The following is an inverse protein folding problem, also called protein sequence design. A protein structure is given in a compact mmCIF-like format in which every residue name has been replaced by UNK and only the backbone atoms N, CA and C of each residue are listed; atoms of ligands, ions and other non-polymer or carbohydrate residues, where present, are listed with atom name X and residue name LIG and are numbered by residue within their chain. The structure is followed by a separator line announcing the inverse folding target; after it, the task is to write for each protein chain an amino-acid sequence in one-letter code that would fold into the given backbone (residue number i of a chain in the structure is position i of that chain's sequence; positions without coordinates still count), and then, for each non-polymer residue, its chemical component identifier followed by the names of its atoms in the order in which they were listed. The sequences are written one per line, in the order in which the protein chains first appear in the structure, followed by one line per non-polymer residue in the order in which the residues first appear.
data_IF_604281537684
#
_entry.id   IF_604281537684
#
_cell.length_a   1.000
_cell.length_b   1.000
_cell.length_c   1.000
_cell.angle_alpha   90.00
_cell.angle_beta   90.00
_cell.angle_gamma   90.00
#
_symmetry.space_group_name_H-M   'P 1'
#
loop_
_entity.id
_entity.type
_entity.pdbx_description
1 polymer ?
#
# COMPACT_ATOMS: atom_id res chain seq x y z
N UNK A 1 -7.45 -18.38 29.84
CA UNK A 1 -7.68 -17.02 29.80
C UNK A 1 -8.41 -15.92 29.16
N UNK A 2 -9.08 -14.98 29.14
CA UNK A 2 -9.88 -14.01 28.52
C UNK A 2 -8.52 -13.04 28.76
N UNK A 3 -7.80 -13.05 29.63
CA UNK A 3 -6.71 -12.45 29.24
C UNK A 3 -5.16 -12.37 28.05
N UNK A 4 -5.22 -14.07 27.55
CA UNK A 4 -4.36 -14.08 26.82
C UNK A 4 -4.35 -13.64 25.71
N UNK A 5 -3.38 -12.95 24.87
CA UNK A 5 -2.96 -11.55 24.33
C UNK A 5 -3.46 -11.89 22.70
N UNK A 6 -3.14 -13.14 22.47
CA UNK A 6 -3.26 -13.95 20.83
C UNK A 6 -4.55 -14.06 20.81
N UNK A 7 -5.73 -14.73 21.87
CA UNK A 7 -7.10 -14.71 21.63
C UNK A 7 -7.56 -13.62 21.51
N UNK A 8 -7.07 -12.65 22.29
CA UNK A 8 -7.78 -11.14 22.10
C UNK A 8 -7.52 -10.66 20.39
N UNK A 9 -6.47 -10.72 20.75
CA UNK A 9 -5.77 -10.39 18.63
C UNK A 9 -6.42 -11.02 17.55
N UNK A 10 -6.69 -12.92 17.94
CA UNK A 10 -7.65 -13.45 17.06
C UNK A 10 -8.96 -13.33 17.20
N UNK A 11 -9.60 -12.81 18.05
CA UNK A 11 -11.30 -12.42 18.13
C UNK A 11 -11.43 -10.70 17.30
N UNK A 12 -10.71 -9.90 17.98
CA UNK A 12 -10.52 -8.70 17.27
C UNK A 12 -10.39 -8.98 15.57
N UNK A 13 -9.29 -9.77 14.84
CA UNK A 13 -9.54 -9.99 13.97
C UNK A 13 -10.63 -10.80 13.39
N UNK A 14 -11.69 -11.73 13.76
CA UNK A 14 -12.87 -12.06 13.83
C UNK A 14 -13.70 -11.09 13.22
N UNK A 15 -13.90 -10.07 14.22
CA UNK A 15 -14.36 -9.24 13.92
C UNK A 15 -14.31 -8.10 13.06
N UNK A 16 -13.35 -8.09 12.55
CA UNK A 16 -12.42 -7.08 11.35
C UNK A 16 -12.81 -7.88 10.36
N UNK A 17 -12.97 -8.82 10.08
CA UNK A 17 -12.85 -10.19 8.96
C UNK A 17 -14.65 -10.12 8.48
N UNK A 18 -15.44 -9.86 9.59
CA UNK A 18 -16.89 -9.99 9.49
C UNK A 18 -17.35 -8.03 9.52
N UNK A 19 -16.28 -6.93 9.61
CA UNK A 19 -16.15 -5.72 8.96
C UNK A 19 -17.14 -4.77 10.31
N UNK A 20 -16.89 -5.49 11.19
CA UNK A 20 -17.32 -5.07 12.58
C UNK A 20 -16.51 -4.26 13.49
N UNK A 21 -15.87 -3.40 12.96
CA UNK A 21 -14.73 -2.52 13.02
C UNK A 21 -14.34 -1.63 14.82
N UNK A 22 -15.55 -1.33 15.13
CA UNK A 22 -15.83 -1.05 16.40
C UNK A 22 -15.17 -2.17 17.46
N UNK A 23 -16.28 -3.41 17.31
CA UNK A 23 -15.72 -4.77 18.26
C UNK A 23 -14.54 -5.16 18.32
N UNK A 24 -13.67 -4.91 16.88
CA UNK A 24 -12.51 -5.75 16.45
C UNK A 24 -11.08 -4.13 17.49
N UNK A 25 -11.45 -2.94 17.46
CA UNK A 25 -11.08 -2.33 18.09
C UNK A 25 -10.91 -1.75 19.35
N UNK A 26 -12.24 -2.96 20.46
CA UNK A 26 -12.39 -2.86 21.34
C UNK A 26 -11.70 -4.21 21.96
N UNK A 27 -11.78 -4.98 21.16
CA UNK A 27 -10.85 -6.27 21.79
C UNK A 27 -9.18 -6.25 21.66
N UNK A 28 -8.66 -5.10 20.72
CA UNK A 28 -7.64 -4.80 20.64
C UNK A 28 -7.13 -3.88 21.61
N UNK A 29 -7.67 -2.72 22.31
CA UNK A 29 -7.70 -2.01 23.28
C UNK A 29 -7.56 -2.28 24.80
N UNK A 30 -8.91 -3.82 24.78
CA UNK A 30 -8.57 -4.32 25.95
C UNK A 30 -7.21 -5.48 26.17
N UNK A 31 -6.78 -5.42 25.02
CA UNK A 31 -5.46 -6.78 25.02
C UNK A 31 -4.56 -5.35 25.21
N UNK A 32 -4.63 -4.33 25.26
CA UNK A 32 -3.44 -3.47 25.94
C UNK A 32 -3.66 -2.55 27.64
N UNK A 33 -4.88 -3.16 27.89
CA UNK A 33 -5.00 -2.28 29.26
C UNK A 33 -3.72 -2.95 30.05
N UNK A 34 -3.14 -2.16 30.77
CA UNK A 34 -2.02 -2.22 31.78
C UNK A 34 -0.96 -2.73 31.23
N UNK A 35 -0.83 -2.80 30.27
CA UNK A 35 0.43 -3.74 29.30
C UNK A 35 1.39 -3.36 27.64
N UNK A 36 0.57 -1.93 27.44
CA UNK A 36 0.95 -1.30 26.22
C UNK A 36 2.33 -1.19 26.31
N UNK A 37 3.76 -1.36 27.45
CA UNK A 37 4.63 -1.32 27.39
C UNK A 37 5.82 -2.60 27.35
N UNK A 38 4.56 -3.44 27.25
CA UNK A 38 6.05 -4.65 26.94
C UNK A 38 5.88 -5.54 25.88
N UNK A 39 6.43 -5.90 25.28
CA UNK A 39 6.99 -6.91 24.22
C UNK A 39 5.50 -7.24 23.11
N UNK A 40 5.05 -8.01 24.38
CA UNK A 40 3.79 -8.97 24.09
C UNK A 40 2.72 -8.36 23.35
N UNK A 41 2.87 -6.73 23.91
CA UNK A 41 1.73 -6.17 23.17
C UNK A 41 1.99 -5.47 21.69
N UNK A 42 3.05 -5.73 21.26
CA UNK A 42 3.89 -5.30 19.78
C UNK A 42 2.48 -5.92 18.66
N UNK A 43 2.18 -7.18 18.53
CA UNK A 43 0.81 -7.85 17.65
C UNK A 43 -0.12 -6.82 17.99
N UNK A 44 -0.88 -6.62 18.97
CA UNK A 44 -2.16 -5.87 19.19
C UNK A 44 -1.85 -4.59 18.87
N UNK A 45 -0.61 -3.57 18.85
CA UNK A 45 -0.61 -2.68 18.53
C UNK A 45 -0.02 -2.25 17.12
N UNK A 46 0.41 -3.54 17.02
CA UNK A 46 0.13 -3.54 14.97
C UNK A 46 -0.86 -3.94 14.56
N UNK A 47 -1.84 -4.83 15.33
CA UNK A 47 -2.98 -4.83 14.62
C UNK A 47 -4.16 -3.86 15.00
N UNK A 48 -3.75 -2.76 16.14
CA UNK A 48 -4.94 -1.20 15.56
C UNK A 48 -4.17 -0.47 14.93
N UNK A 49 -2.86 -0.17 14.59
CA UNK A 49 -2.03 0.30 13.45
C UNK A 49 -2.32 0.17 11.98
N UNK A 50 -2.62 -1.33 11.69
CA UNK A 50 -2.76 -1.86 10.34
C UNK A 50 -4.23 -1.72 10.13
N UNK A 51 -5.04 -0.95 11.13
CA UNK A 51 -6.08 -1.39 11.13
C UNK A 51 -6.63 0.49 11.44
N UNK A 52 -6.85 1.19 10.01
CA UNK A 52 -7.65 2.61 9.76
C UNK A 52 -9.69 2.66 9.91
N UNK A 53 -9.90 2.00 11.78
CA UNK A 53 -10.94 1.94 11.66
C UNK A 53 -11.34 3.52 11.62
N UNK A 54 -12.69 3.56 10.65
CA UNK A 54 -13.41 4.48 10.51
C UNK A 54 -12.66 5.99 10.87
N UNK A 55 -11.37 5.81 10.37
CA UNK A 55 -10.99 7.47 9.72
C UNK A 55 -9.85 8.01 10.75
N UNK A 56 -10.29 7.42 11.96
CA UNK A 56 -9.11 7.38 13.05
C UNK A 56 -7.78 7.32 12.69
N UNK A 57 -7.32 8.18 12.23
CA UNK A 57 -5.38 8.36 11.43
C UNK A 57 -4.90 8.58 12.93
N UNK A 58 -5.46 9.26 13.85
CA UNK A 58 -4.67 9.61 14.89
C UNK A 58 -4.29 8.16 15.44
N UNK A 59 -5.47 7.52 16.24
CA UNK A 59 -4.89 6.38 16.89
C UNK A 59 -4.18 5.24 15.97
N UNK A 60 -4.50 5.19 14.95
CA UNK A 60 -3.47 4.11 14.13
C UNK A 60 -1.88 4.93 14.15
N UNK A 61 -1.92 6.12 13.84
CA UNK A 61 -0.64 6.55 13.75
C UNK A 61 0.24 6.31 15.32
N UNK A 62 -0.62 6.32 16.88
CA UNK A 62 -0.21 6.39 17.98
C UNK A 62 0.20 4.81 18.08
N UNK A 63 -0.76 3.75 17.32
CA UNK A 63 -0.61 2.43 17.84
C UNK A 63 0.77 2.27 16.76
N UNK A 64 1.06 2.62 15.73
CA UNK A 64 2.29 2.21 15.18
C UNK A 64 3.20 3.12 15.63
N UNK A 65 3.24 4.40 15.86
CA UNK A 65 4.40 5.18 17.12
C UNK A 65 4.37 3.88 18.24
N UNK A 66 4.04 3.60 18.96
CA UNK A 66 3.88 2.65 20.16
C UNK A 66 4.35 1.33 19.41
N UNK A 67 3.92 0.79 18.43
CA UNK A 67 4.83 -0.64 17.97
C UNK A 67 5.54 -0.39 17.53
N UNK A 68 6.06 0.72 17.28
CA UNK A 68 7.80 1.21 16.74
C UNK A 68 8.68 1.21 17.63
N UNK A 69 8.34 2.25 18.82
CA UNK A 69 9.05 2.19 19.87
C UNK A 69 9.32 0.84 20.89
N UNK A 70 7.84 -0.04 20.78
CA UNK A 70 8.61 -1.58 21.26
C UNK A 70 10.05 -2.10 20.18
N UNK A 71 9.87 -2.43 19.19
CA UNK A 71 9.74 -3.32 18.24
C UNK A 71 11.48 -2.75 17.71
N UNK A 72 11.36 -1.70 17.17
CA UNK A 72 12.57 -0.25 16.87
C UNK A 72 13.86 -0.34 17.80
N UNK A 73 12.91 0.28 18.55
CA UNK A 73 14.52 -0.02 19.92
C UNK A 73 14.95 -1.01 20.65
N UNK A 74 14.30 -2.43 19.90
CA UNK A 74 14.64 -3.39 20.31
C UNK A 74 15.57 -4.47 19.39
N UNK A 75 14.80 -3.83 18.08
CA UNK A 75 15.47 -4.70 17.17
C UNK A 75 16.27 -4.06 15.82
N UNK A 76 16.24 -2.95 16.62
CA UNK A 76 16.35 -1.86 15.12
C UNK A 76 15.64 -1.41 14.26
N UNK A 77 15.18 -0.33 13.54
CA UNK A 77 14.64 0.00 12.41
C UNK A 77 14.64 -0.90 11.21
N UNK A 78 13.46 -1.37 11.28
CA UNK A 78 13.35 -1.75 9.92
C UNK A 78 12.43 -1.03 8.85
N UNK A 79 12.98 -1.27 7.73
CA UNK A 79 12.51 0.13 6.66
C UNK A 79 11.11 -0.47 5.91
N UNK A 80 10.58 -1.97 6.43
CA UNK A 80 9.27 -2.67 5.88
C UNK A 80 8.13 -1.46 7.13
N UNK A 81 8.79 -1.01 8.21
CA UNK A 81 7.91 -0.40 9.40
C UNK A 81 7.30 1.12 8.50
N UNK A 82 8.10 1.37 7.85
CA UNK A 82 8.07 3.22 6.98
C UNK A 82 7.14 2.92 5.79
N UNK A 83 6.82 1.58 5.13
CA UNK A 83 5.83 1.64 4.43
C UNK A 83 4.10 1.52 4.86
N UNK A 84 4.34 0.78 5.79
CA UNK A 84 2.97 0.77 6.13
C UNK A 84 2.80 2.48 6.91
N UNK A 85 3.77 2.78 7.49
CA UNK A 85 3.01 4.63 7.92
C UNK A 85 3.16 4.93 6.66
N UNK A 86 4.01 4.79 5.78
CA UNK A 86 3.26 5.69 4.37
C UNK A 86 1.90 5.07 4.00
N UNK A 87 1.40 4.10 3.91
CA UNK A 87 -0.15 3.36 3.31
C UNK A 87 -1.01 4.11 4.28
N UNK A 88 -0.86 4.32 6.23
CA UNK A 88 -1.27 5.23 6.98
C UNK A 88 -2.28 6.40 6.33
N UNK A 89 -0.41 7.32 6.83
CA UNK A 89 -0.82 8.68 5.71
C UNK A 89 -1.44 8.99 4.65
N UNK A 90 -1.40 7.70 3.56
CA UNK A 90 -1.90 8.27 2.07
C UNK A 90 -3.54 7.83 2.61
N UNK A 91 -3.45 6.83 3.32
CA UNK A 91 -5.65 6.45 3.49
C UNK A 91 -5.88 7.52 4.38
N UNK A 92 -5.05 8.83 5.07
CA UNK A 92 -5.70 9.91 5.58
C UNK A 92 -5.31 11.21 5.20
N UNK A 93 -5.64 11.20 4.32
CA UNK A 93 -4.82 12.11 3.43
C UNK A 93 -3.71 13.23 4.17
N UNK A 94 -2.61 12.39 4.73
CA UNK A 94 -2.01 13.11 5.41
C UNK A 94 -0.52 13.26 4.36
N UNK A 95 -0.36 14.12 3.54
CA UNK A 95 0.42 14.10 2.52
C UNK A 95 1.48 14.54 2.97
N UNK A 96 1.91 15.33 3.97
CA UNK A 96 3.63 15.64 4.44
C UNK A 96 4.13 14.46 5.02
N UNK A 97 3.24 13.80 6.22
CA UNK A 97 3.85 12.91 6.50
C UNK A 97 3.96 11.64 5.74
N UNK A 98 2.96 11.38 4.69
CA UNK A 98 3.70 10.19 3.50
C UNK A 98 4.93 10.68 3.09
N UNK A 99 5.16 11.27 2.75
CA UNK A 99 6.61 12.11 2.22
C UNK A 99 7.61 12.03 2.92
N UNK A 100 7.22 12.17 4.25
CA UNK A 100 8.34 11.78 5.07
C UNK A 100 8.32 10.52 5.72
N UNK A 101 7.56 9.64 5.12
CA UNK A 101 7.90 7.82 5.35
C UNK A 101 8.47 7.59 4.20
N UNK A 102 8.21 8.05 3.05
CA UNK A 102 8.87 8.01 1.96
C UNK A 102 10.34 8.49 2.02
N UNK A 103 10.58 9.26 2.53
CA UNK A 103 11.85 9.63 2.87
C UNK A 103 12.32 8.92 3.78
N UNK A 104 12.21 8.29 4.83
CA UNK A 104 12.69 7.97 5.98
C UNK A 104 12.92 6.71 4.95
N UNK A 105 11.89 6.07 4.15
CA UNK A 105 12.00 4.58 4.11
C UNK A 105 13.56 4.23 2.74
N UNK A 106 13.25 5.28 1.81
CA UNK A 106 14.10 5.30 0.75
C UNK A 106 15.15 6.42 0.44
N UNK A 107 15.32 7.39 1.64
CA UNK A 107 16.57 8.13 1.72
C UNK A 107 17.86 7.57 2.39
N UNK A 108 17.88 6.43 2.87
CA UNK A 108 18.85 5.74 2.86
C UNK A 108 19.94 5.27 2.28
N UNK A 109 18.64 5.71 0.53
CA UNK A 109 18.93 4.73 -0.68
C UNK A 109 19.48 6.33 -1.55
N UNK A 110 21.34 6.22 -1.81
CA UNK A 110 21.61 7.21 -2.41
C UNK A 110 21.33 7.10 -3.57
N UNK A 111 20.64 7.60 -4.57
CA UNK A 111 20.22 7.59 -6.34
C UNK A 111 21.09 6.96 -7.15
N UNK A 112 20.57 5.78 -7.07
CA UNK A 112 21.73 4.91 -8.00
C UNK A 112 22.11 5.41 -9.00
N UNK A 113 23.26 5.33 -9.42
CA UNK A 113 23.89 5.40 -10.85
C UNK A 113 23.26 4.08 -11.49
N UNK A 114 22.87 5.06 -12.48
CA UNK A 114 22.06 4.26 -13.82
C UNK A 114 22.87 2.51 -14.19
N UNK A 115 21.89 1.55 -14.35
CA UNK A 115 22.72 0.35 -14.53
C UNK A 115 22.99 0.05 -15.80
N UNK A 116 24.23 -0.48 -16.10
CA UNK A 116 24.75 -0.98 -17.59
C UNK A 116 24.09 -2.22 -18.22
N UNK A 117 23.61 -2.42 -19.19
CA UNK A 117 22.93 -4.00 -19.90
C UNK A 117 24.36 -4.54 -19.48
N UNK A 118 24.29 -6.11 -18.71
CA UNK A 118 25.26 -6.84 -18.36
C UNK A 118 24.95 -8.38 -18.35
N UNK A 119 25.47 -9.05 -19.06
CA UNK A 119 25.14 -11.21 -18.98
C UNK A 119 25.15 -11.20 -17.39
N UNK A 120 25.95 -10.69 -16.74
CA UNK A 120 26.44 -11.05 -14.85
C UNK A 120 26.17 -9.31 -14.11
N UNK A 121 24.80 -9.50 -14.16
CA UNK A 121 24.22 -7.63 -13.59
C UNK A 121 24.44 -7.74 -11.83
N UNK A 122 24.73 -6.96 -11.49
CA UNK A 122 25.21 -6.79 -9.89
C UNK A 122 23.68 -6.84 -9.25
N UNK A 123 23.45 -7.89 -8.46
CA UNK A 123 22.34 -8.34 -7.42
C UNK A 123 21.64 -6.78 -7.01
N UNK A 124 22.73 -6.65 -6.54
CA UNK A 124 22.74 -5.35 -5.32
C UNK A 124 22.36 -4.03 -6.50
N UNK A 125 22.98 -3.80 -7.15
CA UNK A 125 22.37 -2.72 -8.09
C UNK A 125 21.14 -2.84 -8.68
N UNK A 126 20.83 -3.82 -8.68
CA UNK A 126 19.20 -4.45 -9.53
C UNK A 126 18.25 -4.10 -8.17
N UNK A 127 18.19 -4.37 -6.94
CA UNK A 127 17.50 -3.90 -6.49
C UNK A 127 17.81 -2.99 -5.38
N UNK A 128 18.69 -1.96 -5.45
CA UNK A 128 18.64 -0.46 -5.40
C UNK A 128 17.60 0.09 -6.24
N UNK A 129 17.76 -0.45 -7.76
CA UNK A 129 17.28 0.43 -8.80
C UNK A 129 15.92 0.09 -8.51
N UNK A 130 15.48 -1.35 -8.39
CA UNK A 130 14.07 -1.68 -7.82
C UNK A 130 13.32 -0.69 -7.01
N UNK A 131 14.22 -0.20 -5.45
CA UNK A 131 13.68 0.39 -4.19
C UNK A 131 13.48 1.69 -5.08
N UNK A 132 14.01 2.20 -5.85
CA UNK A 132 14.47 3.48 -6.51
C UNK A 132 13.11 3.89 -6.96
N UNK A 133 13.02 2.95 -8.31
CA UNK A 133 11.54 3.17 -8.91
C UNK A 133 10.02 2.98 -7.98
N UNK A 134 10.39 1.87 -7.28
CA UNK A 134 9.14 2.23 -5.92
C UNK A 134 9.13 3.37 -5.51
N UNK A 135 10.24 4.16 -4.97
CA UNK A 135 10.28 5.54 -4.39
C UNK A 135 9.76 6.43 -5.66
N UNK A 136 10.19 6.76 -6.65
CA UNK A 136 9.60 7.26 -7.47
C UNK A 136 8.13 7.04 -7.73
N UNK A 137 7.38 5.76 -8.30
CA UNK A 137 6.05 5.95 -8.03
C UNK A 137 5.44 6.13 -7.30
N UNK A 138 6.41 5.83 -5.82
CA UNK A 138 4.82 6.53 -4.44
C UNK A 138 4.65 8.06 -4.72
N UNK A 139 6.02 8.49 -5.06
CA UNK A 139 6.22 10.22 -5.36
C UNK A 139 5.13 10.79 -5.98
N UNK A 140 4.99 9.93 -7.00
CA UNK A 140 4.10 10.21 -8.19
C UNK A 140 2.48 10.42 -7.54
N UNK A 141 2.32 9.13 -7.39
CA UNK A 141 0.90 8.99 -6.38
C UNK A 141 0.73 10.08 -5.11
N UNK A 142 1.39 10.45 -4.78
CA UNK A 142 1.09 11.57 -3.38
C UNK A 142 1.18 12.94 -4.11
N UNK A 143 2.19 13.16 -5.54
CA UNK A 143 1.65 14.30 -6.08
C UNK A 143 0.71 14.41 -7.15
N UNK A 144 -0.06 13.17 -7.48
CA UNK A 144 -1.36 13.08 -8.31
C UNK A 144 -2.16 13.54 -7.08
N UNK A 145 -2.20 12.66 -5.98
CA UNK A 145 -3.48 12.83 -4.99
C UNK A 145 -3.10 14.90 -4.42
N UNK A 146 -2.01 15.48 -4.31
CA UNK A 146 -1.86 16.56 -4.09
C UNK A 146 -2.49 17.50 -5.29
N UNK A 147 -2.98 17.33 -6.02
CA UNK A 147 -2.92 18.39 -7.59
C UNK A 147 -1.27 18.81 -7.77
N UNK A 148 -0.63 18.04 -7.49
CA UNK A 148 0.48 18.55 -8.36
C UNK A 148 1.02 17.61 -9.75
N UNK A 149 0.16 18.05 -10.60
CA UNK A 149 0.31 16.69 -12.21
C UNK A 149 1.14 17.12 -12.51
N UNK A 150 2.27 18.00 -12.54
CA UNK A 150 3.59 18.36 -13.07
C UNK A 150 4.83 17.27 -12.45
N UNK A 151 4.98 17.61 -10.96
CA UNK A 151 5.54 16.19 -10.01
C UNK A 151 5.16 14.71 -10.56
N UNK A 152 3.67 15.00 -10.29
CA UNK A 152 3.20 13.56 -10.81
C UNK A 152 4.06 12.73 -12.04
N UNK A 153 3.45 13.68 -12.90
CA UNK A 153 4.10 12.66 -14.44
C UNK A 153 5.63 12.82 -14.29
N UNK A 154 6.51 13.96 -13.82
CA UNK A 154 7.77 13.65 -13.77
C UNK A 154 8.17 12.72 -12.75
N UNK A 155 8.12 12.35 -11.68
CA UNK A 155 7.96 10.97 -11.20
C UNK A 155 7.99 10.00 -11.38
N UNK A 156 6.54 9.96 -12.01
CA UNK A 156 6.48 8.23 -13.07
C UNK A 156 7.02 8.21 -14.46
N UNK A 157 7.16 9.27 -14.73
CA UNK A 157 8.09 8.97 -16.48
C UNK A 157 9.68 8.89 -15.76
N UNK A 158 10.36 9.10 -14.25
CA UNK A 158 11.56 8.66 -14.19
C UNK A 158 11.43 6.66 -13.54
N UNK A 159 10.40 6.68 -13.18
CA UNK A 159 10.12 5.26 -12.64
C UNK A 159 9.97 4.44 -13.83
N UNK A 160 9.17 4.75 -14.52
CA UNK A 160 9.25 3.95 -16.25
C UNK A 160 10.37 3.98 -16.62
N UNK A 161 11.36 5.09 -16.67
CA UNK A 161 12.41 4.77 -17.27
C UNK A 161 13.44 3.91 -16.49
N UNK A 162 13.77 3.77 -15.70
CA UNK A 162 14.22 2.53 -14.38
C UNK A 162 13.55 1.34 -14.80
N UNK A 163 11.89 0.73 -14.72
CA UNK A 163 11.61 -0.42 -14.98
C UNK A 163 12.14 -0.93 -16.61
N UNK A 164 12.34 0.47 -17.47
CA UNK A 164 12.62 -0.49 -18.76
C UNK A 164 14.24 -0.46 -18.65
N UNK A 165 15.25 0.22 -17.78
CA UNK A 165 16.92 -0.23 -17.42
C UNK A 165 16.65 -1.42 -17.16
N UNK A 166 15.74 -1.54 -15.82
CA UNK A 166 15.90 -2.87 -15.89
C UNK A 166 15.63 -3.91 -15.94
N UNK A 167 14.46 -3.72 -16.65
CA UNK A 167 14.10 -5.31 -17.57
C UNK A 167 14.82 -5.74 -18.72
N UNK A 168 15.79 -4.75 -20.02
CA UNK A 168 16.46 -5.07 -20.10
C UNK A 168 17.79 -5.55 -19.80
N UNK A 169 17.95 -5.39 -18.62
CA UNK A 169 19.38 -6.10 -17.49
C UNK A 169 18.68 -7.18 -17.22
N UNK A 170 17.45 -7.61 -16.69
CA UNK A 170 17.45 -9.06 -16.19
C UNK A 170 17.17 -9.47 -17.74
N UNK A 171 16.30 -9.27 -19.30
CA UNK A 171 16.09 -10.28 -20.46
C UNK A 171 17.65 -10.25 -20.53
N UNK A 172 19.23 -9.39 -20.56
CA UNK A 172 20.05 -9.93 -21.01
C UNK A 172 21.07 -11.02 -20.27
N UNK A 173 20.71 -10.62 -18.90
CA UNK A 173 20.71 -11.95 -17.73
C UNK A 173 20.81 -12.96 -18.19
N UNK A 174 19.05 -13.19 -18.57
CA UNK A 174 18.11 -14.37 -18.60
C UNK A 174 18.72 -15.51 -19.99
N UNK A 175 18.90 -14.02 -21.36
CA UNK A 175 19.34 -15.09 -21.99
C UNK A 175 20.80 -15.78 -22.14
N UNK A 176 21.20 -14.91 -21.34
CA UNK A 176 22.69 -15.18 -21.44
C UNK A 176 22.80 -16.89 -20.41
N UNK A 177 22.11 -16.68 -19.54
CA UNK A 177 21.85 -18.01 -18.85
C UNK A 177 20.93 -19.50 -19.04
N UNK A 178 20.04 -18.83 -20.22
CA UNK A 178 19.20 -19.82 -21.01
C UNK A 178 17.92 -20.53 -19.80
N UNK A 179 17.82 -18.83 -18.49
CA UNK A 179 16.24 -18.57 -18.25
C UNK A 179 15.37 -18.77 -18.32
N UNK A 180 14.34 -18.78 -18.20
CA UNK A 180 12.58 -19.34 -18.59
C UNK A 180 12.29 -17.62 -17.94
N UNK A 181 12.75 -17.60 -16.69
CA UNK A 181 11.85 -16.41 -15.81
C UNK A 181 12.25 -15.28 -16.87
N UNK A 182 10.57 -14.77 -16.89
CA UNK A 182 10.51 -13.43 -17.60
C UNK A 182 10.46 -12.73 -16.12
N UNK A 183 11.11 -11.73 -15.59
CA UNK A 183 10.55 -11.10 -14.67
C UNK A 183 10.52 -9.11 -15.33
N UNK A 184 9.17 -8.74 -15.02
CA UNK A 184 8.86 -7.46 -16.15
C UNK A 184 9.06 -6.75 -14.54
N UNK A 185 9.86 -5.43 -14.72
CA UNK A 185 9.62 -4.92 -13.21
C UNK A 185 8.21 -3.31 -13.65
N UNK A 186 7.97 -3.42 -14.84
CA UNK A 186 6.87 -2.44 -15.56
C UNK A 186 5.81 -3.09 -15.08
N UNK A 187 5.78 -4.50 -14.93
CA UNK A 187 4.42 -4.83 -14.12
C UNK A 187 3.99 -4.66 -12.53
N UNK A 188 4.88 -3.79 -11.56
CA UNK A 188 5.26 -3.28 -10.62
C UNK A 188 4.27 -1.68 -10.30
N UNK A 189 4.85 -1.13 -11.36
CA UNK A 189 3.77 0.28 -12.01
C UNK A 189 2.83 0.45 -12.58
N UNK A 190 2.37 -0.73 -12.47
CA UNK A 190 0.73 -0.82 -12.96
C UNK A 190 -0.30 -0.12 -11.99
N UNK A 191 -0.11 -0.42 -10.96
CA UNK A 191 -0.94 0.09 -9.52
C UNK A 191 -0.16 1.41 -9.68
N UNK A 192 0.53 2.04 -9.17
CA UNK A 192 0.43 3.81 -9.11
C UNK A 192 0.45 4.45 -10.70
N UNK A 193 0.29 3.87 -11.82
CA UNK A 193 0.41 4.40 -13.39
C UNK A 193 -1.46 4.68 -13.27
N UNK A 194 -2.22 3.50 -12.62
CA UNK A 194 -3.65 3.90 -12.63
C UNK A 194 -4.51 4.62 -11.10
N UNK A 195 -3.14 4.43 -10.54
CA UNK A 195 -4.01 5.89 -9.53
C UNK A 195 -3.11 7.34 -9.99
N UNK A 196 -2.40 7.52 -10.46
CA UNK A 196 -1.67 8.64 -10.85
C UNK A 196 -3.11 9.30 -12.04
N UNK A 197 -3.19 8.15 -13.11
CA UNK A 197 -4.22 8.63 -14.33
C UNK A 197 -5.30 8.98 -13.34
N UNK A 198 -5.75 8.22 -12.28
CA UNK A 198 -7.40 8.42 -11.56
C UNK A 198 -7.07 10.04 -11.26
N UNK A 199 -6.17 10.32 -10.07
CA UNK A 199 -5.88 11.83 -9.71
C UNK A 199 -5.84 12.91 -10.09
N UNK A 200 -5.12 12.56 -11.61
CA UNK A 200 -5.18 13.51 -12.69
C UNK A 200 -6.28 13.50 -13.16
N UNK A 201 -7.08 12.92 -13.23
CA UNK A 201 -8.42 13.13 -14.00
C UNK A 201 -8.50 12.01 -15.38
N UNK A 202 -7.90 11.45 -15.73
CA UNK A 202 -7.88 10.52 -16.87
C UNK A 202 -8.40 9.32 -16.18
N UNK A 203 -9.85 9.54 -16.09
CA UNK A 203 -10.60 7.97 -15.72
C UNK A 203 -10.33 6.96 -16.19
N UNK A 204 -10.46 7.03 -18.06
CA UNK A 204 -10.36 6.02 -18.91
C UNK A 204 -8.95 5.78 -18.82
N UNK A 205 -7.77 6.18 -18.87
CA UNK A 205 -6.50 5.35 -18.63
C UNK A 205 -6.55 4.48 -17.08
N UNK A 206 -7.21 5.56 -16.13
CA UNK A 206 -7.05 4.32 -14.94
C UNK A 206 -8.11 2.85 -15.22
N UNK A 207 -9.22 3.28 -15.94
CA UNK A 207 -9.69 2.08 -15.78
C UNK A 207 -9.04 0.48 -16.74
N UNK A 208 -8.19 1.33 -17.80
CA UNK A 208 -7.75 0.05 -18.63
C UNK A 208 -6.22 -0.14 -18.15
N UNK A 209 -6.04 0.97 -17.00
CA UNK A 209 -4.45 0.07 -16.37
C UNK A 209 -4.71 -0.50 -15.37
N UNK A 210 -6.07 -0.31 -14.25
CA UNK A 210 -6.85 -1.52 -13.43
C UNK A 210 -7.86 -1.77 -13.30
N UNK A 211 -8.10 -2.69 -14.33
CA UNK A 211 -8.80 -3.50 -14.91
C UNK A 211 -8.23 -5.22 -15.40
N UNK A 212 -6.86 -5.11 -15.62
CA UNK A 212 -6.40 -6.30 -15.95
C UNK A 212 -6.41 -7.26 -13.84
N UNK A 213 -7.46 -8.51 -14.22
CA UNK A 213 -7.49 -9.04 -13.15
C UNK A 213 -6.55 -9.96 -12.50
N UNK A 214 -5.52 -9.87 -13.05
CA UNK A 214 -4.09 -10.42 -12.27
C UNK A 214 -3.37 -9.92 -11.03
N UNK A 215 -3.67 -8.86 -11.05
CA UNK A 215 -3.40 -8.06 -9.69
C UNK A 215 -4.63 -7.22 -9.18
N UNK A 216 -5.32 -7.93 -8.22
CA UNK A 216 -6.64 -7.81 -7.85
C UNK A 216 -6.29 -7.28 -5.97
N UNK A 217 -5.51 -6.34 -5.46
CA UNK A 217 -5.66 -5.68 -4.11
C UNK A 217 -6.70 -4.84 -3.77
N UNK A 218 -7.27 -4.70 -2.53
CA UNK A 218 -8.13 -4.39 -2.64
C UNK A 218 -8.12 -2.62 -2.40
N UNK A 219 -6.87 -2.00 -2.31
CA UNK A 219 -6.73 -0.80 -3.21
C UNK A 219 -7.10 -0.34 -4.40
N UNK A 220 -6.42 -1.39 -5.31
CA UNK A 220 -7.28 -1.68 -6.78
C UNK A 220 -7.87 -1.91 -7.13
N UNK A 221 -9.05 -2.32 -6.57
CA UNK A 221 -10.53 -2.12 -6.59
C UNK A 221 -11.24 -1.60 -6.44
N UNK A 222 -10.95 -0.53 -5.11
CA UNK A 222 -11.53 0.70 -4.68
C UNK A 222 -11.31 1.79 -5.69
N UNK A 223 -10.18 1.84 -6.48
CA UNK A 223 -9.68 3.27 -7.48
C UNK A 223 -10.37 2.45 -8.26
N UNK A 224 -10.59 1.52 -9.08
CA UNK A 224 -10.99 0.76 -10.30
C UNK A 224 -12.97 1.04 -9.88
N UNK A 225 -13.63 0.73 -8.65
CA UNK A 225 -15.13 0.95 -8.73
C UNK A 225 -15.14 2.56 -8.68
N UNK A 226 -14.66 3.33 -8.13
CA UNK A 226 -14.42 4.64 -8.25
C UNK A 226 -14.36 5.32 -9.55
N UNK A 227 -13.68 4.91 -10.42
CA UNK A 227 -13.04 5.17 -11.53
C UNK A 227 -14.41 4.27 -12.60
N UNK A 228 -14.69 3.90 -12.45
CA UNK A 228 -16.13 3.21 -13.23
C UNK A 228 -17.24 3.86 -12.88
N UNK A 229 -17.47 4.58 -11.89
CA UNK A 229 -18.41 5.51 -11.07
C UNK A 229 -18.37 6.81 -11.62
N UNK A 230 -17.55 7.31 -11.96
CA UNK A 230 -17.31 8.92 -12.25
C UNK A 230 -17.91 8.64 -14.36
N UNK A 231 -17.15 7.42 -14.80
CA UNK A 231 -17.62 7.31 -15.91
C UNK A 231 -19.23 6.46 -16.11
N UNK A 232 -19.79 6.98 -14.86
CA UNK A 232 -21.11 6.12 -15.29
C UNK A 232 -21.29 4.99 -15.04
N UNK A 233 -20.68 4.11 -14.90
CA UNK A 233 -20.55 2.67 -15.11
C UNK A 233 -20.87 1.90 -14.19
N UNK A 234 -22.22 2.16 -13.79
CA UNK A 234 -22.18 2.03 -12.66
C UNK A 234 -22.23 -0.11 -12.02
N UNK A 235 -22.79 -0.69 -12.89
CA UNK A 235 -22.74 -2.19 -13.00
C UNK A 235 -21.56 -2.70 -12.69
N UNK A 236 -20.52 -2.29 -13.05
CA UNK A 236 -18.91 -2.23 -13.19
C UNK A 236 -18.46 -1.65 -11.59
N UNK A 237 -18.79 -0.95 -11.49
CA UNK A 237 -18.65 0.23 -10.09
C UNK A 237 -18.84 -0.62 -8.82
N UNK A 238 -19.81 -1.29 -8.62
CA UNK A 238 -21.06 -1.67 -8.02
C UNK A 238 -19.92 -3.52 -8.03
N UNK A 239 -19.91 -4.22 -8.62
CA UNK A 239 -19.23 -5.74 -8.97
C UNK A 239 -17.91 -5.05 -8.52
N UNK A 240 -16.78 -4.22 -8.96
CA UNK A 240 -15.60 -3.57 -7.72
C UNK A 240 -15.56 -3.52 -6.29
N UNK A 241 -16.67 -2.74 -6.10
CA UNK A 241 -17.09 -2.66 -4.44
C UNK A 241 -17.23 -3.81 -4.07
N UNK A 242 -18.48 -4.67 -4.14
CA UNK A 242 -18.06 -5.64 -3.84
C UNK A 242 -16.86 -6.54 -3.69
N UNK A 243 -16.03 -6.73 -4.45
CA UNK A 243 -14.77 -7.26 -4.01
C UNK A 243 -13.90 -6.87 -3.42
N UNK A 244 -14.08 -5.96 -2.96
CA UNK A 244 -13.28 -5.38 -1.87
C UNK A 244 -13.90 -5.98 -0.39
N UNK A 245 -15.11 -5.27 -0.42
CA UNK A 245 -16.21 -5.80 0.85
C UNK A 245 -15.79 -7.76 0.83
N UNK A 246 -16.48 -8.09 0.12
CA UNK A 246 -15.85 -9.47 0.17
C UNK A 246 -14.41 -10.21 0.40
N UNK A 247 -13.41 -9.41 0.06
CA UNK A 247 -12.16 -9.58 0.65
C UNK A 247 -11.71 -10.12 2.00
N UNK A 248 -11.11 -11.65 2.06
CA UNK A 248 -10.77 -11.79 3.24
C UNK A 248 -9.23 -11.80 3.23
N UNK A 249 -8.12 -10.70 2.33
CA UNK A 249 -7.21 -10.19 2.83
C UNK A 249 -7.00 -9.49 4.03
N UNK A 250 -5.67 -9.47 4.91
CA UNK A 250 -5.75 -8.59 6.34
C UNK A 250 -4.86 -7.98 5.63
N UNK A 251 -4.97 -6.46 5.24
CA UNK A 251 -3.79 -5.62 5.26
C UNK A 251 -4.94 -4.54 5.44
N UNK A 252 -3.50 -3.26 5.72
CA UNK A 252 -4.14 -2.25 6.02
C UNK A 252 -5.16 -1.14 4.77
N UNK A 253 -4.52 -1.55 3.63
CA UNK A 253 -5.30 -1.54 2.37
C UNK A 253 -6.88 -1.58 2.01
N UNK A 254 -7.22 -3.02 2.94
CA UNK A 254 -8.60 -3.31 3.36
C UNK A 254 -9.41 -2.73 4.14
N UNK A 255 -8.87 -2.57 5.04
CA UNK A 255 -9.12 -1.97 6.74
C UNK A 255 -9.65 -0.34 6.04
N UNK A 256 -9.47 0.56 5.71
CA UNK A 256 -9.78 1.67 5.11
C UNK A 256 -10.44 1.53 3.63
N UNK A 257 -9.85 0.68 2.67
CA UNK A 257 -11.25 0.08 1.37
C UNK A 257 -12.54 -0.08 1.67
N UNK A 258 -12.65 -0.98 2.71
CA UNK A 258 -13.96 -1.50 3.05
C UNK A 258 -14.74 -0.64 3.32
N UNK A 259 -14.84 0.52 4.62
CA UNK A 259 -15.74 0.95 4.70
C UNK A 259 -16.17 2.51 3.87
N UNK A 260 -14.86 2.56 3.00
CA UNK A 260 -15.57 3.51 1.64
C UNK A 260 -16.17 2.78 0.60
N UNK A 261 -15.75 1.58 0.14
CA UNK A 261 -16.30 0.73 -0.87
C UNK A 261 -18.00 0.48 -0.17
N UNK A 262 -18.63 0.16 1.12
CA UNK A 262 -19.40 -0.04 1.74
C UNK A 262 -20.65 1.64 1.58
N UNK A 263 -19.90 2.83 1.66
CA UNK A 263 -20.55 4.06 1.44
C UNK A 263 -20.60 4.26 -0.22
N UNK A 264 -19.93 3.73 -1.08
CA UNK A 264 -20.39 3.97 -1.89
C UNK A 264 -21.20 2.91 -2.76
N UNK A 265 -21.30 1.50 -2.59
CA UNK A 265 -22.25 0.69 -2.79
C UNK A 265 -23.58 1.51 -2.53
N UNK A 266 -23.62 1.44 -1.18
CA UNK A 266 -24.90 1.83 -0.20
C UNK A 266 -25.38 3.40 -1.06
N UNK A 267 -24.52 4.06 -1.81
CA UNK A 267 -24.91 5.32 -3.09
C UNK A 267 -25.10 4.95 -4.01
N UNK A 268 -24.75 3.87 -4.82
CA UNK A 268 -25.27 3.46 -5.78
C UNK A 268 -26.87 2.79 -5.91
N UNK A 269 -26.78 1.92 -4.82
CA UNK A 269 -28.09 1.40 -4.54
C UNK A 269 -29.17 2.21 -4.92
N UNK A 270 -29.26 4.05 -5.12
CA UNK A 270 -29.89 4.57 -4.24
C UNK A 270 -30.43 5.20 -6.00
#
# INVERSE_FOLDING_TARGET
DPDYLPARRGLGQVFDLMGRYADARAEYLAGLEGRRQSYEAAPLLWSLAAYVFDRHFDDAHTALQGWADLVVERRGYDPNDSLAFFDLAMAGDAFDEAERMLDQHYGPIAKPPAIVPSTTPDSHAVMTQLLWMRYNAEHAVVSARRGRAADARRFMAEAEAQAKQIGEVLANFASATGSTVSLNPGRELVLPEGEVAFWLGDTGGAIRLLADEEVMFPRHNLLLGRAYEREHHLAEARAAYTRVIESTTVSIELAWARPIAQERLAAIGR
#
